data_IF_176167007805
#
_entry.id   IF_176167007805
#
_cell.length_a   1.000
_cell.length_b   1.000
_cell.length_c   1.000
_cell.angle_alpha   90.00
_cell.angle_beta   90.00
_cell.angle_gamma   90.00
#
_symmetry.space_group_name_H-M   'P 1'
#
loop_
_entity.id
_entity.type
_entity.pdbx_description
1 polymer ?
#
# COMPACT_ATOMS: atom_id res chain seq x y z
N UNK A 1 5.13 -5.50 -31.39
CA UNK A 1 7.09 -5.12 -31.93
C UNK A 1 7.16 -3.57 -32.69
N UNK A 2 7.66 -3.06 -31.64
CA UNK A 2 7.42 -1.53 -32.30
C UNK A 2 9.32 -1.39 -31.95
N UNK A 3 10.16 -1.61 -32.68
CA UNK A 3 11.24 -1.02 -32.96
C UNK A 3 12.14 0.17 -32.61
N UNK A 4 13.19 -0.11 -31.57
CA UNK A 4 13.76 1.53 -31.48
C UNK A 4 14.72 2.60 -31.91
N UNK A 5 14.15 3.68 -31.37
CA UNK A 5 14.50 4.88 -32.15
C UNK A 5 16.11 5.05 -31.79
N UNK A 6 17.53 5.04 -32.24
CA UNK A 6 18.77 4.89 -31.60
C UNK A 6 18.76 6.72 -31.53
N UNK A 7 18.84 7.18 -30.71
CA UNK A 7 19.45 8.93 -31.05
C UNK A 7 20.57 8.86 -31.37
N UNK A 8 21.81 8.97 -32.42
CA UNK A 8 23.23 9.00 -32.65
C UNK A 8 22.85 10.73 -32.03
N UNK A 9 24.05 10.90 -30.71
CA UNK A 9 24.61 12.15 -30.74
C UNK A 9 25.41 12.37 -31.63
N UNK A 10 25.45 12.85 -32.57
CA UNK A 10 26.57 13.44 -33.51
C UNK A 10 27.08 14.91 -32.65
N UNK A 11 28.42 14.31 -32.49
CA UNK A 11 29.24 15.10 -32.71
C UNK A 11 29.63 16.16 -33.11
N UNK A 12 28.96 17.12 -33.63
CA UNK A 12 29.75 18.28 -34.56
C UNK A 12 30.66 19.05 -34.12
N UNK A 13 32.16 18.16 -34.30
CA UNK A 13 32.77 18.98 -34.63
C UNK A 13 32.81 20.49 -35.21
N UNK A 14 32.47 21.62 -34.56
CA UNK A 14 32.39 22.95 -35.31
C UNK A 14 34.22 22.97 -35.21
N UNK A 15 34.89 22.41 -36.25
CA UNK A 15 36.11 23.47 -36.63
C UNK A 15 36.03 24.97 -37.08
N UNK A 16 35.92 25.53 -35.60
CA UNK A 16 36.41 26.95 -35.50
C UNK A 16 38.27 27.21 -36.24
N UNK A 17 38.21 27.31 -37.46
CA UNK A 17 39.73 27.91 -38.05
C UNK A 17 39.61 29.45 -37.42
N UNK A 18 39.64 29.39 -36.52
CA UNK A 18 39.93 31.16 -35.61
C UNK A 18 40.56 30.84 -34.43
N UNK A 19 41.63 31.27 -34.32
CA UNK A 19 42.54 31.48 -33.18
C UNK A 19 41.91 31.59 -31.93
N UNK A 20 41.86 30.11 -31.59
CA UNK A 20 41.39 29.36 -30.03
C UNK A 20 42.12 30.19 -28.99
N UNK A 21 42.09 31.29 -28.33
CA UNK A 21 43.51 31.34 -27.97
C UNK A 21 43.51 30.34 -26.80
N UNK A 22 44.55 30.23 -26.04
CA UNK A 22 44.90 29.26 -25.30
C UNK A 22 44.07 29.11 -23.75
N UNK A 23 43.82 30.36 -23.24
CA UNK A 23 42.64 30.84 -22.67
C UNK A 23 41.20 29.55 -22.39
N UNK A 24 40.79 29.08 -23.30
CA UNK A 24 39.07 28.68 -24.02
C UNK A 24 39.88 27.32 -23.31
N UNK A 25 40.61 26.40 -24.33
CA UNK A 25 41.14 24.83 -24.06
C UNK A 25 41.57 24.88 -22.42
N UNK A 26 42.08 26.05 -21.84
CA UNK A 26 42.50 25.67 -20.69
C UNK A 26 41.28 25.65 -19.65
N UNK A 27 40.14 26.42 -19.93
CA UNK A 27 38.68 26.32 -18.68
C UNK A 27 37.96 25.06 -19.20
N UNK A 28 38.22 24.79 -20.24
CA UNK A 28 37.22 22.87 -20.34
C UNK A 28 37.86 22.37 -19.59
N UNK A 29 39.35 22.37 -19.97
CA UNK A 29 40.12 21.21 -19.09
C UNK A 29 39.91 21.51 -17.56
N UNK A 30 40.25 22.03 -16.78
CA UNK A 30 39.94 22.78 -15.86
C UNK A 30 38.70 22.56 -15.10
N UNK A 31 37.27 22.53 -16.20
CA UNK A 31 36.14 22.44 -15.70
C UNK A 31 36.12 21.00 -15.68
N UNK A 32 36.60 19.94 -16.46
CA UNK A 32 36.50 18.70 -16.44
C UNK A 32 37.47 17.99 -15.25
N UNK A 33 38.68 18.93 -15.04
CA UNK A 33 39.40 18.55 -13.96
C UNK A 33 38.88 18.50 -12.35
N UNK A 34 37.95 19.75 -12.90
CA UNK A 34 37.55 20.14 -11.27
C UNK A 34 36.24 19.42 -11.13
N UNK A 35 35.54 18.94 -12.04
CA UNK A 35 34.64 17.62 -12.30
C UNK A 35 34.99 16.46 -11.70
N UNK A 36 35.99 15.88 -12.39
CA UNK A 36 36.82 14.73 -11.42
C UNK A 36 37.49 15.05 -10.59
N UNK A 37 37.94 15.59 -9.94
CA UNK A 37 38.59 16.07 -8.56
C UNK A 37 37.29 16.53 -7.53
N UNK A 38 35.98 17.01 -8.05
CA UNK A 38 34.58 16.90 -7.29
C UNK A 38 34.41 15.56 -6.60
N UNK A 39 34.32 14.78 -7.91
CA UNK A 39 33.64 13.27 -7.90
C UNK A 39 34.56 12.42 -7.12
N UNK A 40 35.83 12.54 -7.05
CA UNK A 40 36.84 11.82 -6.29
C UNK A 40 36.96 11.98 -5.02
N UNK A 41 36.56 13.80 -4.65
CA UNK A 41 36.57 14.26 -3.45
C UNK A 41 35.37 13.79 -2.65
N UNK A 42 34.87 14.04 -3.55
CA UNK A 42 33.48 13.30 -2.96
C UNK A 42 33.17 11.79 -2.35
N UNK A 43 33.82 11.16 -3.40
CA UNK A 43 34.48 9.49 -3.47
C UNK A 43 34.96 9.51 -2.35
N UNK A 44 35.99 9.62 -2.07
CA UNK A 44 36.77 9.69 -0.63
C UNK A 44 36.11 9.67 0.73
N UNK A 45 35.33 10.96 0.16
CA UNK A 45 34.38 11.09 1.46
C UNK A 45 33.51 10.16 2.26
N UNK A 46 32.84 9.94 0.61
CA UNK A 46 31.74 8.45 0.79
C UNK A 46 32.54 7.27 1.79
N UNK A 47 33.86 6.69 0.90
CA UNK A 47 34.19 6.04 1.83
C UNK A 47 34.97 5.83 3.55
N UNK A 48 35.04 7.51 3.70
CA UNK A 48 35.41 7.70 5.03
C UNK A 48 34.05 7.78 6.06
N UNK A 49 33.49 8.08 5.60
CA UNK A 49 32.31 8.04 5.81
C UNK A 49 31.82 6.54 6.55
N UNK A 50 31.62 5.73 5.50
CA UNK A 50 31.50 4.30 5.04
C UNK A 50 32.76 3.53 6.24
N UNK A 51 33.62 3.48 6.18
CA UNK A 51 34.62 2.82 7.15
C UNK A 51 34.28 3.52 8.66
N UNK A 52 33.97 4.48 8.94
CA UNK A 52 33.30 5.34 10.45
C UNK A 52 32.10 4.54 10.77
N UNK A 53 31.20 4.32 9.92
CA UNK A 53 30.00 3.65 10.17
C UNK A 53 30.09 2.20 10.02
N UNK A 54 31.21 1.19 9.91
CA UNK A 54 31.52 -0.32 9.87
C UNK A 54 32.33 -0.10 11.40
N UNK A 55 33.00 1.00 11.68
CA UNK A 55 33.54 1.22 13.30
C UNK A 55 32.44 0.78 14.36
N UNK A 56 31.34 2.04 14.29
CA UNK A 56 30.15 1.88 14.93
C UNK A 56 29.81 0.38 15.03
N UNK A 57 28.94 0.04 13.95
CA UNK A 57 28.51 -1.51 13.87
C UNK A 57 29.40 -2.35 15.12
N UNK A 58 30.78 -2.62 14.56
CA UNK A 58 32.31 -3.31 15.31
C UNK A 58 31.35 -2.94 16.57
N UNK A 59 31.35 -1.95 17.14
CA UNK A 59 31.67 -1.15 18.34
C UNK A 59 30.57 -1.60 19.38
N UNK A 60 29.47 -2.02 18.61
CA UNK A 60 27.90 -2.01 18.77
C UNK A 60 27.97 -3.59 19.22
N UNK A 61 28.67 -4.61 18.11
CA UNK A 61 28.72 -5.88 18.45
C UNK A 61 29.33 -6.51 19.56
N UNK A 62 30.61 -5.43 20.11
CA UNK A 62 31.49 -6.02 20.69
C UNK A 62 31.38 -5.84 22.23
N UNK A 63 30.41 -4.37 22.45
CA UNK A 63 30.75 -3.46 23.64
C UNK A 63 29.14 -3.49 24.04
N UNK A 64 28.20 -3.39 23.46
CA UNK A 64 26.58 -3.20 23.94
C UNK A 64 26.20 -4.64 24.64
N UNK A 65 25.82 -4.26 25.82
CA UNK A 65 25.00 -5.34 27.33
C UNK A 65 24.44 -6.33 27.08
N UNK A 66 24.29 -6.84 25.76
CA UNK A 66 23.25 -7.63 25.37
C UNK A 66 23.81 -8.17 23.38
N UNK A 67 24.26 -9.18 22.90
CA UNK A 67 24.15 -9.37 21.50
C UNK A 67 23.27 -9.26 21.12
N UNK A 68 23.85 -8.21 20.06
CA UNK A 68 22.74 -7.70 18.65
C UNK A 68 22.93 -8.68 17.31
N UNK A 69 21.97 -8.97 16.73
CA UNK A 69 21.99 -9.17 15.88
C UNK A 69 22.11 -8.04 14.56
N UNK A 70 22.83 -8.91 13.84
CA UNK A 70 23.34 -7.65 12.72
C UNK A 70 22.39 -7.10 11.51
N UNK A 71 21.38 -7.89 11.45
CA UNK A 71 19.91 -7.24 10.29
C UNK A 71 19.32 -6.09 11.76
N UNK A 72 19.32 -6.43 12.57
CA UNK A 72 18.57 -5.58 13.86
C UNK A 72 19.48 -4.26 13.54
N UNK A 73 20.90 -4.30 13.56
CA UNK A 73 21.53 -3.00 13.70
C UNK A 73 21.32 -2.37 12.06
N UNK A 74 21.42 -3.19 11.05
CA UNK A 74 21.27 -2.56 9.65
C UNK A 74 19.87 -1.78 9.37
N UNK A 75 18.78 -2.51 9.80
CA UNK A 75 16.92 -2.24 9.98
C UNK A 75 16.85 -1.16 10.93
N UNK A 76 17.37 -0.86 11.95
CA UNK A 76 17.82 0.49 12.81
C UNK A 76 18.37 1.38 12.23
N UNK A 77 19.56 1.29 11.25
CA UNK A 77 20.41 2.52 10.65
C UNK A 77 19.40 3.14 9.59
N UNK A 78 18.48 2.01 8.75
CA UNK A 78 17.65 2.34 7.49
C UNK A 78 17.09 3.30 7.97
N UNK A 79 16.32 2.62 9.07
CA UNK A 79 14.84 3.43 9.58
C UNK A 79 15.72 4.92 10.39
N UNK A 80 16.93 4.91 11.04
CA UNK A 80 17.44 6.27 11.62
C UNK A 80 17.88 7.36 10.09
N UNK A 81 18.19 6.56 8.97
CA UNK A 81 17.97 7.35 7.86
C UNK A 81 17.23 8.42 7.14
N UNK A 82 16.06 7.96 7.04
CA UNK A 82 14.90 7.82 6.77
C UNK A 82 13.57 8.91 7.35
N UNK A 83 13.91 8.67 8.68
CA UNK A 83 12.87 9.76 9.55
C UNK A 83 13.20 10.98 9.53
N UNK A 84 14.27 11.91 9.14
CA UNK A 84 14.34 13.01 9.11
C UNK A 84 14.07 13.67 7.61
N UNK A 85 13.82 12.58 6.53
CA UNK A 85 13.21 13.13 5.38
C UNK A 85 11.74 13.71 5.43
N UNK A 86 10.87 12.81 5.73
CA UNK A 86 9.58 13.15 5.84
C UNK A 86 8.67 12.35 6.72
N UNK A 87 7.27 12.39 7.32
CA UNK A 87 6.96 11.86 7.80
C UNK A 87 6.25 10.68 6.99
N UNK A 88 6.21 10.20 6.14
CA UNK A 88 5.86 8.86 4.79
C UNK A 88 6.94 8.35 4.47
N UNK A 89 8.41 8.63 4.35
CA UNK A 89 9.52 8.47 4.25
C UNK A 89 9.85 6.92 5.24
N UNK A 90 9.88 5.63 4.59
CA UNK A 90 10.31 4.84 5.80
C UNK A 90 11.18 3.43 4.46
N UNK A 91 11.23 3.14 5.57
CA UNK A 91 12.13 1.53 5.46
C UNK A 91 10.85 0.56 5.22
N UNK A 92 11.11 -0.16 4.64
CA UNK A 92 10.26 -1.65 4.33
C UNK A 92 10.77 -2.72 4.53
N UNK A 93 10.82 -2.88 5.74
CA UNK A 93 11.06 -5.09 5.87
C UNK A 93 10.38 -5.92 4.67
N UNK A 94 11.26 -6.76 4.47
CA UNK A 94 10.25 -7.89 3.97
C UNK A 94 9.35 -8.75 4.44
N UNK A 95 8.79 -8.18 6.05
CA UNK A 95 7.71 -8.85 6.66
C UNK A 95 6.74 -7.58 6.48
N UNK A 96 6.85 -5.97 6.46
CA UNK A 96 6.02 -5.31 6.30
C UNK A 96 5.52 -5.33 4.69
N UNK A 97 6.61 -5.63 3.81
CA UNK A 97 6.29 -5.30 2.55
C UNK A 97 5.00 -6.65 2.29
N UNK A 98 4.98 -7.85 2.73
CA UNK A 98 4.24 -8.95 2.75
C UNK A 98 2.62 -8.47 3.00
N UNK A 99 2.90 -8.04 4.36
CA UNK A 99 1.42 -7.18 4.70
C UNK A 99 0.89 -5.81 4.04
N UNK A 100 1.87 -4.94 3.67
CA UNK A 100 1.36 -3.94 2.36
C UNK A 100 0.76 -4.54 0.86
N UNK A 101 1.73 -5.55 0.74
CA UNK A 101 0.67 -6.52 -0.95
C UNK A 101 -0.47 -6.92 -0.46
N UNK A 102 -1.06 -7.37 0.44
CA UNK A 102 -2.44 -7.80 1.01
C UNK A 102 -3.33 -6.48 0.95
N UNK A 103 -2.58 -5.24 1.68
CA UNK A 103 -3.24 -4.42 2.19
C UNK A 103 -3.75 -3.63 0.61
N UNK A 104 -2.79 -3.89 -0.32
CA UNK A 104 -3.10 -3.14 -1.61
C UNK A 104 -3.81 -4.17 -2.26
N UNK A 105 -3.14 -5.52 -2.49
CA UNK A 105 -3.75 -6.39 -3.74
C UNK A 105 -5.33 -6.66 -3.19
N UNK A 106 -5.50 -6.72 -1.76
CA UNK A 106 -7.10 -6.99 -0.92
C UNK A 106 -6.97 -8.55 -1.63
N UNK A 107 -6.51 -9.28 -1.66
CA UNK A 107 -6.49 -11.08 -1.45
C UNK A 107 -5.04 -11.34 -1.00
N UNK A 108 -5.20 -12.55 -0.58
CA UNK A 108 -4.17 -13.17 0.06
C UNK A 108 -4.01 -14.98 0.23
N UNK A 109 -3.73 -15.71 0.31
CA UNK A 109 -3.72 -17.11 0.44
C UNK A 109 -3.60 -17.68 1.71
N UNK A 110 -4.96 -18.56 1.66
CA UNK A 110 -4.66 -19.09 3.64
C UNK A 110 -5.87 -19.49 3.97
N UNK A 111 -6.30 -19.17 5.19
CA UNK A 111 -6.93 -19.97 5.99
C UNK A 111 -8.26 -18.34 6.31
N UNK A 112 -7.86 -17.64 6.53
CA UNK A 112 -8.85 -16.07 6.66
C UNK A 112 -8.88 -15.82 8.13
N UNK A 113 -7.78 -16.02 8.75
CA UNK A 113 -7.61 -15.80 10.30
C UNK A 113 -6.86 -14.59 10.46
N UNK A 114 -7.33 -13.75 11.00
CA UNK A 114 -6.16 -12.51 11.82
C UNK A 114 -6.01 -13.11 12.91
N UNK A 115 -4.85 -13.35 13.78
CA UNK A 115 -4.35 -13.75 15.01
C UNK A 115 -3.12 -13.05 15.22
N UNK A 116 -2.87 -12.90 16.44
CA UNK A 116 -1.93 -12.40 17.24
C UNK A 116 -0.99 -13.37 18.22
N UNK A 117 0.32 -13.01 18.64
CA UNK A 117 1.00 -14.18 19.44
C UNK A 117 0.58 -13.43 21.02
N UNK A 118 0.63 -14.18 21.45
CA UNK A 118 0.30 -13.72 23.00
C UNK A 118 0.33 -14.53 24.14
N UNK A 119 1.53 -14.60 24.87
CA UNK A 119 2.09 -15.50 26.04
C UNK A 119 2.86 -16.74 25.56
N UNK A 120 3.54 -16.52 23.94
CA UNK A 120 3.86 -17.67 23.77
C UNK A 120 3.32 -18.32 22.07
N UNK A 121 1.80 -18.17 22.03
CA UNK A 121 0.96 -19.14 21.66
C UNK A 121 0.22 -18.23 20.52
N UNK A 122 -0.20 -18.71 19.48
CA UNK A 122 -1.10 -17.91 18.37
C UNK A 122 -2.61 -17.92 18.89
N UNK A 123 -3.08 -16.55 19.39
CA UNK A 123 -4.53 -16.73 19.51
C UNK A 123 -4.78 -15.83 18.23
N UNK A 124 -6.42 -16.02 18.11
CA UNK A 124 -7.45 -15.75 17.19
C UNK A 124 -7.73 -14.33 17.90
N UNK A 125 -7.43 -13.29 16.91
CA UNK A 125 -8.35 -11.86 16.98
C UNK A 125 -9.58 -11.95 16.31
N UNK A 126 -9.95 -12.59 15.45
CA UNK A 126 -10.98 -12.75 14.65
C UNK A 126 -11.22 -13.73 13.40
N UNK A 127 -11.66 -14.94 12.87
CA UNK A 127 -11.75 -15.27 11.61
C UNK A 127 -12.34 -14.27 10.15
N UNK A 128 -12.08 -13.81 8.92
CA UNK A 128 -12.46 -13.54 8.49
C UNK A 128 -13.87 -13.69 8.20
N UNK A 129 -14.64 -13.26 8.11
CA UNK A 129 -16.21 -13.60 7.30
C UNK A 129 -15.92 -14.36 5.99
N UNK A 130 -17.20 -15.55 6.25
CA UNK A 130 -16.80 -15.85 4.77
C UNK A 130 -15.82 -16.79 4.47
N UNK A 131 -14.99 -16.66 5.03
CA UNK A 131 -13.62 -17.61 4.80
C UNK A 131 -13.45 -18.87 5.10
N UNK A 132 -12.64 -20.34 4.91
CA UNK A 132 -12.59 -21.08 5.02
C UNK A 132 -12.65 -21.40 6.60
N UNK A 133 -11.54 -20.44 7.98
CA UNK A 133 -11.54 -21.05 8.86
C UNK A 133 -12.97 -20.64 9.38
N UNK A 134 -13.51 -19.10 9.21
CA UNK A 134 -14.97 -18.66 9.58
C UNK A 134 -16.01 -20.27 9.33
N UNK A 135 -16.01 -20.76 7.92
CA UNK A 135 -17.13 -21.59 7.94
C UNK A 135 -16.42 -23.13 8.80
N UNK A 136 -15.41 -23.51 9.56
CA UNK A 136 -14.86 -24.52 9.90
C UNK A 136 -14.46 -24.35 11.18
N UNK A 137 -15.46 -23.25 12.07
CA UNK A 137 -15.66 -22.77 13.60
C UNK A 137 -15.02 -22.71 14.17
N UNK A 138 -13.75 -21.77 13.35
CA UNK A 138 -13.01 -20.88 14.03
C UNK A 138 -13.30 -19.77 14.90
N UNK A 139 -13.33 -19.83 16.06
CA UNK A 139 -13.74 -18.24 17.16
C UNK A 139 -12.92 -17.08 17.65
N UNK A 140 -13.19 -16.11 17.93
CA UNK A 140 -12.66 -14.89 18.35
C UNK A 140 -11.86 -15.95 20.06
N UNK A 141 -10.86 -15.18 20.01
CA UNK A 141 -10.40 -15.71 21.52
C UNK A 141 -9.25 -17.52 21.26
N UNK A 142 -9.82 -17.93 20.23
CA UNK A 142 -9.42 -19.23 20.09
C UNK A 142 -7.70 -19.27 20.21
N UNK A 143 -7.52 -20.30 21.12
CA UNK A 143 -5.61 -20.54 20.84
C UNK A 143 -5.50 -21.80 19.82
N UNK A 144 -4.86 -21.63 18.79
CA UNK A 144 -4.19 -22.48 18.20
C UNK A 144 -2.87 -23.55 18.83
N UNK A 145 -2.90 -24.43 19.18
CA UNK A 145 -2.23 -25.36 19.85
C UNK A 145 -0.73 -26.08 18.83
N UNK A 146 -1.46 -26.30 17.81
CA UNK A 146 -0.87 -27.16 16.76
C UNK A 146 -1.12 -26.54 15.36
N UNK A 147 -0.47 -26.61 14.75
CA UNK A 147 -0.36 -26.47 12.94
C UNK A 147 0.25 -28.06 11.99
N UNK A 148 -0.78 -28.73 11.77
CA UNK A 148 -0.43 -30.22 11.34
C UNK A 148 0.21 -31.00 11.92
N UNK A 149 -0.09 -30.94 13.12
CA UNK A 149 0.82 -31.68 14.86
C UNK A 149 2.11 -30.91 14.81
N UNK A 150 2.33 -29.76 14.65
CA UNK A 150 3.33 -29.35 14.74
C UNK A 150 3.23 -27.84 16.17
N UNK A 151 3.77 -27.77 17.22
CA UNK A 151 3.22 -27.09 18.03
C UNK A 151 3.50 -25.91 17.87
N UNK A 152 2.68 -24.96 18.56
CA UNK A 152 2.67 -23.17 17.96
C UNK A 152 3.67 -22.59 19.67
N UNK A 153 4.10 -23.57 20.82
CA UNK A 153 4.43 -22.87 21.25
C UNK A 153 5.95 -21.93 21.06
N UNK A 154 6.19 -20.89 21.66
CA UNK A 154 7.13 -19.77 21.57
C UNK A 154 7.65 -19.25 19.90
N UNK A 155 6.67 -20.19 19.11
CA UNK A 155 6.90 -19.67 17.84
C UNK A 155 6.46 -17.76 17.73
N UNK A 156 7.16 -17.42 16.35
CA UNK A 156 6.93 -16.13 16.37
C UNK A 156 5.84 -15.92 14.88
N UNK A 157 5.43 -14.79 14.87
CA UNK A 157 4.43 -13.99 14.39
C UNK A 157 4.66 -14.40 12.58
N UNK A 158 6.36 -14.00 12.33
CA UNK A 158 6.25 -14.41 10.69
C UNK A 158 6.51 -16.05 10.68
N UNK A 159 6.48 -17.03 11.91
CA UNK A 159 6.60 -18.32 11.84
C UNK A 159 5.05 -19.14 11.64
N UNK A 160 3.74 -18.18 12.61
CA UNK A 160 2.75 -18.38 12.39
C UNK A 160 1.97 -18.11 11.28
N UNK A 161 2.70 -17.01 10.36
CA UNK A 161 2.36 -16.62 9.12
C UNK A 161 2.47 -17.72 8.14
N UNK A 162 3.63 -18.42 8.21
CA UNK A 162 3.82 -19.17 7.28
C UNK A 162 3.41 -20.09 7.15
N UNK A 163 3.22 -21.08 8.51
CA UNK A 163 2.25 -22.10 8.42
C UNK A 163 1.06 -21.71 8.58
N UNK A 164 0.11 -20.53 8.52
CA UNK A 164 -1.58 -20.48 8.28
C UNK A 164 -1.07 -20.74 7.21
N UNK A 165 -0.51 -20.06 6.19
CA UNK A 165 -0.46 -19.79 4.87
C UNK A 165 -0.50 -21.11 3.92
N UNK A 166 -0.53 -21.10 2.48
CA UNK A 166 0.16 -21.99 1.64
C UNK A 166 -0.82 -22.11 0.26
N UNK A 167 -0.79 -22.46 -0.83
CA UNK A 167 -1.17 -22.68 -1.87
C UNK A 167 -2.84 -23.01 -1.39
N UNK A 168 -3.74 -22.32 -2.73
CA UNK A 168 -5.16 -22.38 -2.41
C UNK A 168 -5.00 -23.86 -2.83
N UNK A 169 -7.18 -24.89 -2.29
CA UNK A 169 -7.06 -26.07 -2.14
C UNK A 169 -5.93 -27.40 -0.99
N UNK A 170 -5.09 -27.06 -0.65
CA UNK A 170 -3.99 -27.65 0.40
C UNK A 170 -5.12 -27.71 1.76
N UNK A 171 -4.70 -28.94 2.05
CA UNK A 171 -5.37 -28.81 3.81
C UNK A 171 -4.45 -28.58 5.07
N UNK A 172 -5.38 -27.97 6.06
CA UNK A 172 -3.90 -27.77 7.17
C UNK A 172 -4.85 -28.46 8.28
N UNK A 173 -4.59 -28.71 9.35
CA UNK A 173 -4.97 -29.13 10.39
C UNK A 173 -5.00 -28.35 11.58
N UNK A 174 -5.53 -27.73 12.44
CA UNK A 174 -4.97 -26.72 13.33
C UNK A 174 -5.93 -27.65 14.43
N UNK A 175 -5.23 -27.83 15.74
CA UNK A 175 -5.52 -28.39 17.17
C UNK A 175 -5.91 -27.00 17.32
N UNK A 176 -7.31 -26.94 18.07
CA UNK A 176 -7.89 -25.54 18.46
C UNK A 176 -8.31 -25.66 19.99
N UNK A 177 -7.69 -24.93 21.13
CA UNK A 177 -8.34 -24.54 22.42
C UNK A 177 -9.41 -23.45 22.53
N UNK A 178 -10.72 -24.12 22.29
CA UNK A 178 -11.64 -22.49 22.78
C UNK A 178 -11.61 -22.14 23.91
N UNK A 179 -12.21 -20.77 23.79
CA UNK A 179 -11.86 -20.14 25.25
C UNK A 179 -13.19 -20.17 25.91
N UNK A 180 -12.39 -20.85 27.51
CA UNK A 180 -12.83 -21.40 28.42
C UNK A 180 -13.18 -22.99 28.06
N UNK A 181 -12.69 -23.44 27.13
CA UNK A 181 -13.11 -25.06 26.97
C UNK A 181 -11.46 -25.65 27.89
N UNK A 182 -11.53 -26.76 28.01
CA UNK A 182 -10.12 -27.44 28.57
C UNK A 182 -9.71 -28.76 27.47
N UNK A 183 -10.83 -29.06 26.80
CA UNK A 183 -10.56 -29.74 25.80
C UNK A 183 -10.52 -29.18 24.31
N UNK A 184 -9.33 -29.41 23.57
CA UNK A 184 -8.66 -28.84 22.65
C UNK A 184 -9.68 -30.07 21.28
N UNK A 185 -9.28 -29.41 20.07
CA UNK A 185 -10.45 -29.88 18.87
C UNK A 185 -9.40 -30.19 17.83
N UNK A 186 -9.62 -31.05 16.95
CA UNK A 186 -8.36 -30.87 15.64
C UNK A 186 -9.65 -30.49 14.72
N UNK A 187 -9.73 -28.91 13.88
CA UNK A 187 -10.11 -28.70 12.75
C UNK A 187 -9.23 -28.70 10.84
N UNK A 188 -9.84 -29.72 10.25
CA UNK A 188 -8.94 -29.52 9.07
C UNK A 188 -9.86 -28.51 8.21
N UNK A 189 -9.01 -28.01 7.69
CA UNK A 189 -9.44 -26.50 6.94
C UNK A 189 -8.46 -26.63 5.85
N UNK A 190 -9.40 -26.32 4.30
CA UNK A 190 -9.29 -25.56 3.31
C UNK A 190 -8.70 -24.30 3.20
N UNK A 191 -7.24 -24.46 2.06
CA UNK A 191 -6.67 -23.23 1.94
C UNK A 191 -7.30 -22.37 0.98
N UNK A 192 -7.95 -21.47 0.81
CA UNK A 192 -8.28 -20.49 -0.42
C UNK A 192 -8.03 -19.74 -0.34
N UNK A 193 -8.09 -18.95 -1.91
CA UNK A 193 -7.94 -17.49 -1.78
C UNK A 193 -9.11 -16.26 -1.38
N UNK A 194 -8.26 -16.06 -0.01
CA UNK A 194 -9.42 -14.87 0.98
C UNK A 194 -9.28 -13.16 0.05
N UNK A 195 -10.34 -12.81 0.35
CA UNK A 195 -10.61 -11.51 -0.13
C UNK A 195 -11.09 -11.00 0.82
N UNK A 196 -10.28 -9.62 0.54
CA UNK A 196 -10.54 -8.78 2.15
C UNK A 196 -11.42 -7.71 1.09
N UNK A 197 -12.80 -7.72 1.55
CA UNK A 197 -13.91 -6.68 0.93
C UNK A 197 -13.28 -5.24 1.12
N UNK A 198 -13.24 -3.91 0.28
CA UNK A 198 -13.04 -2.73 0.17
C UNK A 198 -14.30 -2.07 0.76
N UNK A 199 -15.31 -2.57 0.44
CA UNK A 199 -17.25 -2.04 0.45
C UNK A 199 -17.31 -2.90 1.54
N UNK A 200 -18.46 -2.23 2.68
CA UNK A 200 -19.16 -2.98 3.55
C UNK A 200 -20.07 -1.83 4.11
N UNK A 201 -21.08 -2.34 4.83
CA UNK A 201 -22.24 -1.90 4.67
C UNK A 201 -23.56 -1.43 3.88
N UNK A 202 -22.92 -1.67 2.77
CA UNK A 202 -24.59 -1.44 1.41
C UNK A 202 -25.67 -2.02 1.45
N UNK A 203 -26.45 -1.05 1.30
CA UNK A 203 -27.86 -1.08 1.80
C UNK A 203 -28.63 0.11 1.04
N UNK A 204 -29.88 -0.06 1.07
CA UNK A 204 -30.63 1.10 0.84
C UNK A 204 -31.47 1.73 2.04
N UNK A 205 -30.70 3.15 2.56
CA UNK A 205 -31.37 3.62 3.55
C UNK A 205 -32.20 4.95 3.39
N UNK A 206 -33.22 4.82 2.59
CA UNK A 206 -34.46 5.48 2.61
C UNK A 206 -35.15 4.75 1.44
N UNK A 207 -36.34 3.96 1.53
CA UNK A 207 -37.06 2.90 0.87
C UNK A 207 -38.00 4.06 -0.07
N UNK A 208 -38.20 5.04 0.41
CA UNK A 208 -39.15 6.54 0.03
C UNK A 208 -38.23 7.36 -1.67
N UNK A 209 -37.28 7.60 -1.29
CA UNK A 209 -36.28 8.60 -2.17
C UNK A 209 -35.16 7.57 -2.81
N UNK A 210 -35.35 6.42 -2.20
CA UNK A 210 -34.65 5.24 -3.12
C UNK A 210 -33.05 5.32 -2.79
N UNK A 211 -32.83 5.80 -1.74
CA UNK A 211 -31.45 6.61 -1.39
C UNK A 211 -30.33 5.32 -0.92
N UNK A 212 -28.91 4.40 -1.59
CA UNK A 212 -28.36 4.06 -1.33
C UNK A 212 -26.97 4.45 -0.52
N UNK A 213 -26.21 3.20 -0.08
CA UNK A 213 -25.66 3.88 0.68
C UNK A 213 -24.34 2.23 0.89
N UNK A 214 -23.11 3.20 0.78
CA UNK A 214 -22.02 2.01 0.72
C UNK A 214 -20.62 2.42 1.51
N UNK A 215 -20.32 2.16 2.19
CA UNK A 215 -18.68 2.23 2.77
C UNK A 215 -18.03 2.24 2.24
N UNK A 216 -16.85 3.01 1.04
CA UNK A 216 -15.47 2.75 0.59
C UNK A 216 -14.58 2.52 1.91
N UNK A 217 -13.77 1.53 2.70
CA UNK A 217 -13.36 1.81 3.33
C UNK A 217 -11.55 1.52 3.51
N UNK A 218 -11.27 1.05 1.60
CA UNK A 218 -9.75 1.35 1.63
C UNK A 218 -9.84 1.02 -0.25
N UNK A 219 -8.64 1.01 -0.87
CA UNK A 219 -8.32 1.81 -2.14
C UNK A 219 -7.63 0.14 -2.59
N UNK A 220 -8.21 -0.75 -3.25
CA UNK A 220 -7.63 -1.95 -3.54
C UNK A 220 -7.47 -2.42 -4.75
N UNK A 221 -7.14 -3.11 -5.40
CA UNK A 221 -6.74 -3.54 -6.87
C UNK A 221 -8.07 -3.57 -7.50
N UNK A 222 -9.02 -4.54 -6.59
CA UNK A 222 -10.45 -4.86 -6.84
C UNK A 222 -11.38 -4.26 -6.75
N UNK A 223 -11.01 -3.15 -6.01
CA UNK A 223 -12.18 -1.82 -5.42
C UNK A 223 -13.16 -1.51 -6.67
N UNK A 224 -12.46 -1.31 -7.76
CA UNK A 224 -13.68 -0.74 -8.83
C UNK A 224 -14.39 -1.59 -9.24
N UNK A 225 -14.05 -3.05 -9.38
CA UNK A 225 -14.81 -4.12 -10.07
C UNK A 225 -16.12 -4.15 -9.00
N UNK A 226 -15.49 -4.36 -7.19
CA UNK A 226 -16.28 -4.54 -6.21
C UNK A 226 -17.22 -3.25 -6.38
N UNK A 227 -16.75 -2.32 -6.48
CA UNK A 227 -18.12 -1.04 -6.82
C UNK A 227 -18.69 -1.24 -7.81
N UNK A 228 -18.51 -1.40 -9.41
CA UNK A 228 -19.16 -2.08 -10.29
C UNK A 228 -20.39 -2.89 -9.95
N UNK A 229 -20.21 -4.09 -8.83
CA UNK A 229 -20.95 -4.94 -8.76
C UNK A 229 -21.75 -4.65 -8.03
N UNK A 230 -21.00 -4.02 -6.80
CA UNK A 230 -22.09 -2.81 -5.98
C UNK A 230 -23.65 -2.12 -6.37
N UNK A 231 -22.81 -1.16 -7.35
CA UNK A 231 -23.79 0.25 -7.77
C UNK A 231 -24.64 -1.28 -8.53
N UNK A 232 -24.39 -1.60 -9.29
CA UNK A 232 -25.15 -2.28 -10.08
C UNK A 232 -26.36 -3.15 -9.11
N UNK A 233 -26.07 -3.31 -8.14
CA UNK A 233 -26.87 -4.48 -7.45
C UNK A 233 -27.73 -3.37 -6.74
N UNK A 234 -27.15 -2.30 -6.57
CA UNK A 234 -28.52 -0.96 -5.82
C UNK A 234 -29.03 -0.45 -6.88
N UNK A 235 -28.29 -0.67 -8.12
CA UNK A 235 -29.76 -0.10 -9.15
C UNK A 235 -30.79 -0.75 -9.29
N UNK A 236 -30.85 -1.92 -9.45
CA UNK A 236 -31.04 -3.33 -9.85
C UNK A 236 -32.97 -3.34 -8.29
N UNK A 237 -31.96 -2.73 -7.00
CA UNK A 237 -32.69 -2.63 -6.30
C UNK A 237 -33.38 -1.41 -5.99
N UNK A 238 -33.89 -0.64 -7.22
CA UNK A 238 -34.49 0.84 -7.65
C UNK A 238 -33.71 1.95 -7.06
N UNK A 239 -32.24 1.91 -6.43
CA UNK A 239 -31.80 3.41 -6.04
C UNK A 239 -31.38 4.17 -6.67
N UNK A 240 -31.87 5.61 -6.35
CA UNK A 240 -32.31 6.43 -7.35
C UNK A 240 -30.92 8.16 -6.98
N UNK A 241 -30.60 7.51 -5.90
CA UNK A 241 -28.99 8.27 -5.30
C UNK A 241 -28.65 7.51 -4.47
N UNK A 242 -27.13 7.83 -4.45
CA UNK A 242 -25.82 7.66 -3.61
C UNK A 242 -25.29 8.37 -2.60
N UNK A 243 -25.20 7.48 -1.34
CA UNK A 243 -24.50 8.10 -0.53
C UNK A 243 -23.01 7.68 0.09
N UNK A 244 -21.84 8.01 -0.92
CA UNK A 244 -20.64 7.07 -0.98
C UNK A 244 -20.10 7.60 0.59
N UNK A 245 -20.08 6.68 1.56
CA UNK A 245 -19.12 7.20 2.52
C UNK A 245 -17.74 6.32 2.67
N UNK A 246 -16.68 8.04 2.96
CA UNK A 246 -15.32 7.71 2.95
C UNK A 246 -14.39 7.81 3.86
N UNK A 247 -15.62 8.24 5.16
CA UNK A 247 -15.32 8.17 6.61
C UNK A 247 -14.25 7.27 7.00
N UNK A 248 -13.10 7.43 7.70
CA UNK A 248 -12.22 6.51 8.30
C UNK A 248 -11.12 6.13 7.01
N UNK A 249 -11.55 6.05 6.27
CA UNK A 249 -10.90 5.48 4.77
C UNK A 249 -9.23 6.31 4.53
N UNK A 250 -7.86 5.22 4.80
CA UNK A 250 -7.11 5.83 4.85
C UNK A 250 -6.33 6.29 3.56
N UNK A 251 -7.48 5.92 2.44
CA UNK A 251 -6.47 5.98 1.46
C UNK A 251 -5.98 4.28 0.78
N UNK A 252 -5.02 4.35 0.49
CA UNK A 252 -5.04 3.16 -0.46
C UNK A 252 -4.21 3.55 -2.51
N UNK A 253 -4.48 2.49 -2.96
CA UNK A 253 -3.80 2.49 -4.06
C UNK A 253 -4.51 3.74 -4.96
N UNK A 254 -3.49 4.55 -5.41
CA UNK A 254 -3.99 6.08 -6.22
C UNK A 254 -4.79 5.08 -7.66
N UNK A 255 -4.00 3.81 -8.28
CA UNK A 255 -4.74 3.98 -9.66
C UNK A 255 -6.19 3.10 -9.42
N UNK A 256 -6.57 2.88 -8.23
CA UNK A 256 -8.16 2.65 -7.73
C UNK A 256 -9.14 3.56 -7.66
N UNK A 257 -8.17 4.76 -6.33
CA UNK A 257 -8.65 6.09 -6.52
C UNK A 257 -9.17 6.70 -7.75
N UNK A 258 -8.15 6.50 -9.11
CA UNK A 258 -8.50 7.43 -10.19
C UNK A 258 -9.90 6.17 -11.13
N UNK A 259 -9.71 4.89 -10.79
CA UNK A 259 -10.75 3.91 -11.31
C UNK A 259 -11.89 4.17 -10.80
N UNK A 260 -12.53 4.30 -9.30
CA UNK A 260 -13.23 4.86 -8.91
C UNK A 260 -13.85 6.43 -9.12
N UNK A 261 -12.90 7.28 -9.09
CA UNK A 261 -13.33 8.56 -9.51
C UNK A 261 -14.20 8.91 -10.83
N UNK A 262 -13.30 7.74 -11.69
CA UNK A 262 -13.52 7.52 -13.36
C UNK A 262 -15.38 7.46 -13.47
N UNK A 263 -15.50 6.57 -12.32
CA UNK A 263 -16.83 5.84 -12.77
C UNK A 263 -17.91 6.79 -12.48
N UNK A 264 -17.57 7.67 -11.56
CA UNK A 264 -18.41 9.26 -11.39
C UNK A 264 -18.40 10.06 -12.18
N UNK A 265 -17.39 10.69 -12.78
CA UNK A 265 -16.79 11.57 -13.56
C UNK A 265 -17.09 11.12 -15.24
N UNK A 266 -18.02 12.07 -15.89
CA UNK A 266 -17.89 12.15 -17.57
C UNK A 266 -16.65 12.55 -18.20
N UNK A 267 -16.28 13.59 -17.95
CA UNK A 267 -15.22 14.39 -17.73
C UNK A 267 -14.55 15.30 -16.96
N UNK A 268 -13.23 15.68 -17.14
CA UNK A 268 -12.49 16.21 -16.06
C UNK A 268 -11.32 16.10 -15.87
N UNK A 269 -10.36 16.57 -15.30
CA UNK A 269 -9.37 16.37 -14.43
C UNK A 269 -9.41 15.23 -12.98
N UNK A 270 -9.34 14.36 -12.59
CA UNK A 270 -9.24 13.68 -11.27
C UNK A 270 -7.88 13.92 -10.40
N UNK A 271 -6.93 13.81 -11.06
CA UNK A 271 -5.57 14.36 -9.99
C UNK A 271 -4.74 14.29 -11.18
N UNK A 272 -3.34 15.00 -10.44
CA UNK A 272 -2.29 15.45 -11.10
C UNK A 272 -1.17 15.01 -10.05
N UNK A 273 -0.01 14.30 -10.25
CA UNK A 273 1.14 14.38 -10.06
C UNK A 273 2.18 15.11 -10.29
N UNK A 274 3.55 15.90 -9.20
CA UNK A 274 4.31 16.65 -9.63
C UNK A 274 5.07 16.12 -9.15
N UNK A 275 6.44 15.45 -9.77
CA UNK A 275 7.71 15.18 -9.03
C UNK A 275 8.84 15.64 -9.75
N UNK A 276 10.17 15.40 -9.11
CA UNK A 276 11.47 15.96 -9.36
C UNK A 276 11.67 16.31 -10.32
N UNK A 277 11.09 15.19 -11.94
CA UNK A 277 11.68 14.93 -13.02
C UNK A 277 10.75 15.34 -13.86
N UNK A 278 10.31 15.82 -15.26
CA UNK A 278 9.07 15.80 -15.91
C UNK A 278 8.44 14.70 -16.23
N UNK A 279 8.90 13.47 -15.97
CA UNK A 279 8.62 12.29 -16.23
C UNK A 279 7.83 11.94 -15.33
N UNK A 280 7.58 12.08 -13.77
CA UNK A 280 7.17 11.85 -12.73
C UNK A 280 5.54 13.15 -12.72
N UNK A 281 5.64 14.23 -13.53
CA UNK A 281 4.63 14.46 -13.96
C UNK A 281 3.00 14.02 -14.75
N UNK A 282 2.10 13.45 -14.11
CA UNK A 282 1.16 12.65 -14.70
C UNK A 282 0.00 13.45 -14.40
N UNK A 283 -0.98 13.48 -15.50
CA UNK A 283 -2.08 14.17 -15.12
C UNK A 283 -3.54 13.22 -15.90
N UNK A 284 -4.38 12.66 -14.94
CA UNK A 284 -5.44 11.74 -14.71
C UNK A 284 -6.49 12.56 -15.03
N UNK A 285 -7.24 11.99 -16.24
CA UNK A 285 -8.77 12.43 -16.90
C UNK A 285 -9.84 11.55 -16.66
N UNK A 286 -11.03 11.94 -16.64
CA UNK A 286 -12.12 11.57 -16.24
C UNK A 286 -12.28 10.72 -18.00
N UNK A 287 -12.80 9.58 -17.99
CA UNK A 287 -13.15 9.26 -19.35
C UNK A 287 -15.15 8.65 -19.29
N UNK A 288 -15.32 9.26 -20.26
CA UNK A 288 -17.14 9.05 -20.64
C UNK A 288 -17.54 7.64 -20.40
N UNK A 289 -16.67 6.66 -21.21
CA UNK A 289 -16.68 5.54 -20.76
C UNK A 289 -16.65 4.44 -20.25
N UNK A 290 -17.63 3.63 -19.64
CA UNK A 290 -17.91 2.99 -18.49
C UNK A 290 -18.36 4.35 -16.84
N UNK A 291 -18.76 4.98 -17.23
CA UNK A 291 -19.37 6.00 -16.23
C UNK A 291 -20.60 5.60 -15.65
N UNK A 292 -20.91 5.68 -14.26
CA UNK A 292 -22.48 5.12 -14.02
C UNK A 292 -23.65 6.60 -14.29
N UNK A 293 -24.97 6.09 -14.34
CA UNK A 293 -25.98 6.85 -14.73
C UNK A 293 -25.64 8.05 -13.85
N UNK A 294 -26.32 9.30 -14.38
CA UNK A 294 -26.32 10.77 -13.36
C UNK A 294 -27.10 10.70 -12.08
N UNK A 295 -27.33 9.70 -11.39
CA UNK A 295 -28.31 9.88 -10.14
C UNK A 295 -26.96 10.88 -8.96
N UNK A 296 -28.10 11.54 -8.21
CA UNK A 296 -27.25 12.20 -7.11
C UNK A 296 -26.49 11.86 -6.09
N UNK A 297 -25.29 12.57 -5.71
CA UNK A 297 -24.40 11.79 -4.86
C UNK A 297 -23.56 12.60 -4.11
N UNK A 298 -23.82 12.10 -2.83
CA UNK A 298 -22.94 12.50 -1.60
C UNK A 298 -21.83 11.82 -1.02
N UNK A 299 -20.69 12.58 -0.92
CA UNK A 299 -19.61 11.83 -0.22
C UNK A 299 -19.26 12.63 1.08
N UNK A 300 -19.33 11.52 2.06
CA UNK A 300 -19.14 11.70 3.27
C UNK A 300 -17.71 11.46 3.86
N UNK A 301 -17.46 12.54 4.60
CA UNK A 301 -15.61 12.60 4.48
C UNK A 301 -15.61 12.97 6.07
N UNK A 302 -14.59 13.11 6.89
CA UNK A 302 -13.99 13.10 7.91
C UNK A 302 -12.51 12.90 7.96
N UNK A 303 -11.82 13.52 9.53
CA UNK A 303 -10.37 13.65 9.58
C UNK A 303 -9.69 12.38 9.40
N UNK A 304 -10.22 10.86 9.18
CA UNK A 304 -9.77 10.09 8.78
C UNK A 304 -9.95 9.47 7.24
N UNK A 305 -10.43 10.27 6.61
CA UNK A 305 -10.18 9.99 5.08
C UNK A 305 -8.97 11.34 4.76
N UNK A 306 -7.91 10.39 4.23
CA UNK A 306 -6.68 10.73 3.51
C UNK A 306 -6.48 10.03 2.47
N UNK A 307 -5.47 10.93 1.79
CA UNK A 307 -4.64 10.19 0.41
C UNK A 307 -5.83 9.91 -0.64
N UNK A 308 -6.04 8.52 -0.95
CA UNK A 308 -7.35 8.21 -2.30
C UNK A 308 -8.31 8.47 -1.80
N UNK A 309 -8.69 8.69 -0.76
CA UNK A 309 -10.26 9.08 -0.44
C UNK A 309 -10.16 10.55 -0.63
N UNK A 310 -8.99 11.21 -0.53
CA UNK A 310 -8.62 12.93 -0.80
C UNK A 310 -8.98 12.71 -2.30
N UNK A 311 -8.42 12.38 -2.79
CA UNK A 311 -8.70 12.65 -4.47
C UNK A 311 -10.02 12.27 -4.71
N UNK A 312 -10.54 11.47 -4.72
CA UNK A 312 -11.95 10.95 -4.95
C UNK A 312 -12.96 11.91 -4.74
N UNK A 313 -12.81 12.21 -3.39
CA UNK A 313 -13.64 13.55 -2.58
C UNK A 313 -13.70 14.80 -3.77
N UNK A 314 -11.68 15.47 -3.14
CA UNK A 314 -11.46 16.31 -4.17
C UNK A 314 -11.97 16.40 -5.82
N UNK A 315 -11.93 15.04 -6.77
CA UNK A 315 -12.20 15.05 -8.04
C UNK A 315 -13.63 15.57 -7.78
N UNK A 316 -14.21 14.60 -7.23
CA UNK A 316 -16.54 15.12 -7.08
C UNK A 316 -16.17 16.04 -7.35
N UNK A 317 -16.09 16.78 -6.27
CA UNK A 317 -16.10 17.99 -6.09
C UNK A 317 -15.42 19.36 -6.74
N UNK A 318 -14.58 19.29 -7.25
CA UNK A 318 -13.83 20.35 -8.38
C UNK A 318 -14.28 20.25 -9.61
N UNK A 319 -15.17 18.67 -10.19
CA UNK A 319 -16.23 18.64 -11.20
C UNK A 319 -17.21 18.95 -11.05
N UNK A 320 -17.94 19.44 -9.96
CA UNK A 320 -19.03 19.61 -9.19
C UNK A 320 -20.19 18.03 -9.74
N UNK A 321 -19.79 17.14 -9.04
CA UNK A 321 -20.43 15.64 -9.71
C UNK A 321 -21.13 15.56 -8.19
N UNK A 322 -20.75 15.99 -7.54
CA UNK A 322 -21.85 15.47 -6.05
C UNK A 322 -21.35 16.13 -4.74
N UNK A 323 -22.19 16.59 -3.85
CA UNK A 323 -22.14 17.47 -2.43
C UNK A 323 -21.10 16.55 -1.49
N UNK A 324 -20.33 17.26 -1.09
CA UNK A 324 -18.98 16.88 0.13
C UNK A 324 -19.37 17.07 1.65
N UNK A 325 -20.03 16.33 2.32
CA UNK A 325 -20.58 16.55 3.42
C UNK A 325 -19.90 15.83 4.74
N UNK A 326 -19.65 16.48 5.62
CA UNK A 326 -19.08 16.15 6.92
C UNK A 326 -17.87 17.02 7.48
N UNK A 327 -16.33 16.50 7.92
CA UNK A 327 -15.58 17.58 8.31
C UNK A 327 -14.57 17.39 7.02
N UNK A 328 -13.75 18.07 7.45
CA UNK A 328 -11.93 18.27 6.85
C UNK A 328 -11.51 17.15 7.28
N UNK A 329 -10.81 17.01 5.90
CA UNK A 329 -9.94 15.44 5.75
C UNK A 329 -8.36 15.19 6.08
N UNK A 330 -7.64 14.44 6.29
CA UNK A 330 -6.33 14.04 6.87
C UNK A 330 -5.35 15.55 6.25
N UNK A 331 -5.80 15.65 4.83
CA UNK A 331 -4.38 16.41 4.28
C UNK A 331 -3.22 15.64 3.23
N UNK A 332 -3.47 14.54 2.93
CA UNK A 332 -2.16 13.89 2.69
C UNK A 332 -1.88 14.38 1.29
N UNK A 333 -1.11 15.21 0.77
CA UNK A 333 -0.72 15.69 -0.87
C UNK A 333 0.55 14.77 -1.09
N UNK A 334 1.03 14.32 -1.14
CA UNK A 334 2.27 13.19 -1.17
C UNK A 334 1.99 11.61 -1.98
N UNK A 335 2.49 11.45 -2.69
CA UNK A 335 2.65 10.15 -3.46
C UNK A 335 4.26 9.93 -3.01
N UNK A 336 4.27 8.40 -2.53
CA UNK A 336 5.37 7.33 -2.20
C UNK A 336 5.58 6.73 -3.18
#
# INVERSE_FOLDING_TARGET
MKKGLFVLLWCTTIIFAGSVSSNTFTLATQATAEVKRSNQQTSDFIYKEFEEFVKVIKALQEKYVEELDINTIFTNAYRGMLSELDPFSQYISPEELEELKIETEGEFEGLGIEVIVRHGLITVITPILDSPAFKAGILVGDRILKVDGIPTKDITIRETVKLLRGKPGTTTTLTVLHEGESMPVDITIQRAKIHVNSIRDVKIVDETEKIGYLALINFQENTVDDLDKTVKELLKQGMEGLILDLRFNPGGLLSAAVGVSDRFLKKGVIVSTRGRGPDQNILYRARRGGSYPDFPLVVLVNNGSASASEIVAGAIKDNKRGLLVGMKTFGKGSVQ
#
